data_IF_458956790658
#
_entry.id   IF_458956790658
#
_cell.length_a   1.000
_cell.length_b   1.000
_cell.length_c   1.000
_cell.angle_alpha   90.00
_cell.angle_beta   90.00
_cell.angle_gamma   90.00
#
_symmetry.space_group_name_H-M   'P 1'
#
loop_
_entity.id
_entity.type
_entity.pdbx_description
1 polymer ?
#
# COMPACT_ATOMS: atom_id res chain seq x y z
N UNK A 1 -25.49 6.37 16.75
CA UNK A 1 -23.63 5.88 17.23
C UNK A 1 -23.21 7.10 16.75
N UNK A 2 -22.78 7.57 15.58
CA UNK A 2 -21.71 9.08 15.84
C UNK A 2 -21.99 9.64 17.19
N UNK A 3 -22.96 10.27 17.72
CA UNK A 3 -23.00 10.85 19.07
C UNK A 3 -23.00 10.14 19.91
N UNK A 4 -22.84 9.17 20.13
CA UNK A 4 -21.97 8.29 21.61
C UNK A 4 -20.76 7.92 21.40
N UNK A 5 -19.97 8.53 20.18
CA UNK A 5 -18.29 8.47 20.49
C UNK A 5 -17.85 10.24 20.62
N UNK A 6 -18.86 10.86 20.89
CA UNK A 6 -18.15 12.42 21.12
C UNK A 6 -17.93 12.45 22.78
N UNK A 7 -17.20 13.45 23.17
CA UNK A 7 -16.66 13.32 23.77
C UNK A 7 -17.65 14.44 24.91
N UNK A 8 -17.78 14.27 25.82
CA UNK A 8 -18.89 15.05 27.01
C UNK A 8 -20.19 15.06 26.80
N UNK A 9 -20.41 14.15 26.31
CA UNK A 9 -22.25 13.99 26.86
C UNK A 9 -22.55 13.49 28.05
N UNK A 10 -23.94 14.13 27.95
CA UNK A 10 -24.34 14.20 29.41
C UNK A 10 -24.75 12.94 29.51
N UNK A 11 -24.57 12.00 30.75
CA UNK A 11 -25.38 10.88 31.18
C UNK A 11 -26.32 10.25 31.18
N UNK A 12 -27.43 10.56 31.10
CA UNK A 12 -28.65 10.72 30.89
C UNK A 12 -29.17 10.40 29.27
N UNK A 13 -28.05 11.40 28.68
CA UNK A 13 -28.50 11.61 27.01
C UNK A 13 -27.34 10.26 26.52
N UNK A 14 -26.57 9.94 27.61
CA UNK A 14 -25.86 8.43 26.88
C UNK A 14 -26.67 7.39 26.80
N UNK A 15 -27.64 7.34 28.22
CA UNK A 15 -28.44 6.10 28.91
C UNK A 15 -29.36 5.85 28.07
N UNK A 16 -29.77 6.90 27.33
CA UNK A 16 -31.38 6.91 26.26
C UNK A 16 -30.73 6.71 24.88
N UNK A 17 -29.69 7.07 24.34
CA UNK A 17 -28.54 6.53 23.30
C UNK A 17 -28.36 5.55 23.31
N UNK A 18 -27.47 4.38 24.65
CA UNK A 18 -27.51 3.24 24.59
C UNK A 18 -28.64 2.60 24.29
N UNK A 19 -29.77 2.78 24.81
CA UNK A 19 -31.17 2.06 24.81
C UNK A 19 -31.40 1.99 23.19
N UNK A 20 -31.67 3.43 22.62
CA UNK A 20 -32.19 3.39 21.59
C UNK A 20 -31.23 2.85 20.44
N UNK A 21 -29.96 2.01 20.83
CA UNK A 21 -29.00 1.53 20.13
C UNK A 21 -29.72 -0.03 20.16
N UNK A 22 -29.54 -0.06 21.08
CA UNK A 22 -29.58 -1.47 21.45
C UNK A 22 -30.85 -2.32 20.65
N UNK A 23 -32.17 -1.29 20.82
CA UNK A 23 -32.97 -1.43 20.25
C UNK A 23 -33.35 -0.94 18.57
N UNK A 24 -32.49 -0.80 17.90
CA UNK A 24 -31.86 -0.51 16.86
C UNK A 24 -31.09 -1.79 16.43
N UNK A 25 -30.03 -2.12 17.20
CA UNK A 25 -29.52 -3.94 16.85
C UNK A 25 -30.82 -5.18 16.53
N UNK A 26 -31.23 -5.05 17.92
CA UNK A 26 -32.51 -6.12 18.17
C UNK A 26 -33.18 -6.12 16.61
N UNK A 27 -33.52 -4.68 16.30
CA UNK A 27 -34.05 -4.71 14.98
C UNK A 27 -33.75 -5.31 13.48
N UNK A 28 -32.68 -4.72 13.41
CA UNK A 28 -31.73 -5.00 12.73
C UNK A 28 -31.39 -6.45 11.96
N UNK A 29 -31.23 -7.48 13.74
CA UNK A 29 -31.13 -8.63 13.34
C UNK A 29 -32.16 -9.42 12.97
N UNK A 30 -33.64 -9.02 13.77
CA UNK A 30 -34.56 -9.90 12.86
C UNK A 30 -34.81 -8.82 11.63
N UNK A 31 -34.55 -8.14 10.99
CA UNK A 31 -34.66 -7.68 9.53
C UNK A 31 -33.74 -8.71 8.47
N UNK A 32 -32.55 -9.15 9.01
CA UNK A 32 -31.88 -10.13 8.27
C UNK A 32 -32.27 -11.58 8.13
N UNK A 33 -33.35 -11.90 9.28
CA UNK A 33 -34.06 -13.54 9.11
C UNK A 33 -35.18 -12.97 8.48
N UNK A 34 -36.25 -11.43 8.89
CA UNK A 34 -37.32 -11.45 7.73
C UNK A 34 -37.77 -12.07 6.58
N UNK A 35 -36.77 -11.77 5.01
CA UNK A 35 -36.58 -12.34 3.84
C UNK A 35 -37.05 -14.10 4.24
N UNK A 36 -36.24 -14.92 5.10
CA UNK A 36 -36.51 -16.27 5.43
C UNK A 36 -38.16 -15.93 5.80
N UNK A 37 -38.78 -15.44 6.85
CA UNK A 37 -40.24 -15.68 6.78
C UNK A 37 -41.01 -14.87 6.24
N UNK A 38 -41.01 -14.37 5.25
CA UNK A 38 -42.14 -13.54 4.83
C UNK A 38 -42.25 -12.15 5.23
N UNK A 39 -41.63 -11.57 6.14
CA UNK A 39 -42.09 -10.90 7.33
C UNK A 39 -41.15 -9.22 6.72
N UNK A 40 -42.35 -8.31 7.17
CA UNK A 40 -42.21 -7.14 6.82
C UNK A 40 -41.45 -5.96 8.03
N UNK A 41 -40.69 -5.45 8.62
CA UNK A 41 -40.07 -5.17 9.38
C UNK A 41 -40.06 -3.49 9.37
N UNK A 42 -40.96 -2.92 9.92
CA UNK A 42 -41.09 -1.55 10.38
C UNK A 42 -39.98 -0.70 11.63
N UNK A 43 -39.10 -0.01 11.26
CA UNK A 43 -38.09 0.32 12.21
C UNK A 43 -39.29 2.03 12.47
N UNK A 44 -39.31 2.05 14.07
CA UNK A 44 -40.09 2.95 14.85
C UNK A 44 -39.81 4.50 14.22
N UNK A 45 -40.35 5.10 14.65
CA UNK A 45 -40.35 7.40 13.90
C UNK A 45 -38.82 7.27 15.38
N UNK A 46 -39.73 7.41 16.55
CA UNK A 46 -38.46 7.31 17.33
C UNK A 46 -37.24 7.06 17.79
N UNK A 47 -36.56 6.09 16.68
CA UNK A 47 -35.56 5.11 16.52
C UNK A 47 -35.01 5.94 14.95
N UNK A 48 -35.55 6.66 14.12
CA UNK A 48 -35.16 7.08 12.98
C UNK A 48 -34.25 8.29 13.05
N UNK A 49 -32.65 8.42 12.90
CA UNK A 49 -32.45 9.56 12.96
C UNK A 49 -32.69 10.69 12.33
N UNK A 50 -32.61 11.98 12.62
CA UNK A 50 -33.69 13.22 11.94
C UNK A 50 -32.19 13.83 10.93
N UNK A 51 -30.85 14.24 12.06
CA UNK A 51 -30.03 14.92 11.12
C UNK A 51 -28.72 13.59 11.10
N UNK A 52 -27.85 13.79 10.38
CA UNK A 52 -26.73 12.63 9.88
C UNK A 52 -25.49 13.35 10.41
N UNK A 53 -24.03 12.95 10.72
CA UNK A 53 -23.26 13.21 10.59
C UNK A 53 -22.29 13.82 9.27
N UNK A 54 -21.89 14.92 9.34
CA UNK A 54 -21.41 15.07 7.85
C UNK A 54 -20.60 14.73 6.81
N UNK A 55 -19.88 13.44 7.28
CA UNK A 55 -19.21 12.37 6.41
C UNK A 55 -20.17 11.58 6.19
N UNK A 56 -21.80 11.32 6.31
CA UNK A 56 -22.34 10.59 5.34
C UNK A 56 -22.94 11.07 4.44
N UNK A 57 -22.64 12.40 4.17
CA UNK A 57 -22.71 13.58 2.60
C UNK A 57 -24.33 13.23 2.36
N UNK A 58 -25.23 13.39 3.16
CA UNK A 58 -26.77 13.49 3.49
C UNK A 58 -27.11 15.12 3.66
N UNK A 59 -28.25 15.48 2.96
CA UNK A 59 -28.92 16.59 3.58
C UNK A 59 -28.94 17.71 4.76
N UNK A 60 -29.68 16.68 5.94
CA UNK A 60 -29.77 17.26 6.77
C UNK A 60 -28.26 16.78 7.71
N UNK A 61 -27.55 17.49 7.55
CA UNK A 61 -26.19 17.17 8.13
C UNK A 61 -25.84 17.43 9.57
N UNK A 62 -25.17 17.34 9.88
CA UNK A 62 -24.15 17.98 11.86
C UNK A 62 -22.91 17.67 11.34
N UNK A 63 -22.09 18.76 11.80
CA UNK A 63 -20.79 18.56 12.03
C UNK A 63 -20.19 17.77 13.43
N UNK A 64 -19.31 16.82 12.81
CA UNK A 64 -19.64 15.81 14.09
C UNK A 64 -18.02 15.82 14.78
N UNK A 65 -18.03 16.20 16.11
CA UNK A 65 -16.70 16.20 17.12
C UNK A 65 -16.34 14.58 17.58
N UNK A 66 -17.50 13.45 16.71
CA UNK A 66 -16.77 12.46 17.24
C UNK A 66 -15.61 12.01 17.02
N UNK A 67 -15.01 10.57 16.96
CA UNK A 67 -13.64 10.51 16.60
C UNK A 67 -13.72 9.93 14.63
N UNK A 68 -14.93 9.92 14.77
CA UNK A 68 -14.96 9.44 13.12
C UNK A 68 -15.13 10.37 12.31
N UNK A 69 -15.87 11.45 12.73
CA UNK A 69 -15.66 12.72 12.24
C UNK A 69 -14.47 14.06 12.41
N UNK A 70 -13.38 13.69 13.06
CA UNK A 70 -12.51 14.07 12.98
C UNK A 70 -11.10 13.04 12.24
N UNK A 71 -11.31 11.80 11.96
CA UNK A 71 -10.36 10.97 10.90
C UNK A 71 -11.26 11.43 9.84
N UNK A 72 -12.09 11.49 9.09
CA UNK A 72 -12.85 12.31 8.25
C UNK A 72 -12.23 13.32 7.31
N UNK A 73 -12.47 14.43 8.67
CA UNK A 73 -11.92 15.91 8.57
C UNK A 73 -9.98 15.70 8.17
N UNK A 74 -9.57 15.27 8.98
CA UNK A 74 -8.20 14.85 8.57
C UNK A 74 -7.61 14.05 7.48
N UNK A 75 -9.24 12.89 6.97
CA UNK A 75 -8.61 12.74 5.60
C UNK A 75 -8.76 13.33 4.47
N UNK A 76 -10.08 14.12 4.83
CA UNK A 76 -9.97 15.53 3.90
C UNK A 76 -8.98 16.41 3.45
N UNK A 77 -8.40 17.09 4.64
CA UNK A 77 -7.46 17.69 4.68
C UNK A 77 -6.14 17.27 3.97
N UNK A 78 -5.91 16.12 4.03
CA UNK A 78 -4.69 15.60 3.61
C UNK A 78 -4.76 14.96 2.00
N UNK A 79 -6.07 15.09 1.35
CA UNK A 79 -6.86 15.00 0.03
C UNK A 79 -6.43 16.34 -0.73
N UNK A 80 -6.28 17.46 0.00
CA UNK A 80 -6.21 18.76 -0.26
C UNK A 80 -4.90 19.42 -0.17
N UNK A 81 -3.93 19.06 0.52
CA UNK A 81 -2.45 18.84 0.65
C UNK A 81 -1.76 19.03 -0.42
N UNK A 82 -1.36 19.35 -1.19
CA UNK A 82 -0.46 19.51 -1.99
C UNK A 82 1.05 18.55 -1.62
N UNK A 83 1.05 17.60 -2.20
CA UNK A 83 2.27 16.52 -1.56
C UNK A 83 3.58 17.28 -2.26
N UNK A 84 4.37 17.58 -1.27
CA UNK A 84 5.13 17.92 -1.88
C UNK A 84 6.21 17.43 -2.84
N UNK A 85 6.94 17.75 -3.83
CA UNK A 85 7.32 16.98 -5.32
C UNK A 85 8.48 15.41 -4.32
N UNK A 86 7.86 14.43 -4.53
CA UNK A 86 8.27 13.21 -3.81
C UNK A 86 9.92 13.47 -4.01
N UNK A 87 11.21 13.65 -2.94
CA UNK A 87 12.15 13.09 -3.44
C UNK A 87 12.78 12.41 -3.72
N UNK A 88 12.68 11.49 -4.77
CA UNK A 88 13.44 9.89 -5.38
C UNK A 88 14.83 10.16 -4.80
N UNK A 89 15.25 9.04 -3.69
CA UNK A 89 16.82 8.59 -3.60
C UNK A 89 16.41 7.54 -4.00
N UNK A 90 18.15 7.39 -4.48
CA UNK A 90 18.69 5.72 -4.49
C UNK A 90 19.31 4.98 -3.26
N UNK A 91 18.94 3.86 -3.09
CA UNK A 91 19.44 3.19 -2.40
C UNK A 91 21.36 2.88 -2.60
N UNK A 92 22.27 3.14 -1.95
CA UNK A 92 23.75 2.76 -2.75
C UNK A 92 23.46 1.45 -2.75
N UNK A 93 23.40 0.15 -1.67
CA UNK A 93 23.09 -0.48 -1.84
C UNK A 93 23.16 -1.83 -3.20
N UNK A 94 21.97 -0.59 -3.83
CA UNK A 94 21.72 -1.34 -5.10
C UNK A 94 22.35 -0.60 -6.35
N UNK A 95 22.56 0.36 -6.38
CA UNK A 95 23.62 1.05 -7.38
C UNK A 95 25.17 0.56 -6.95
N UNK A 96 25.47 0.40 -6.21
CA UNK A 96 27.13 -0.38 -5.89
C UNK A 96 27.13 -1.94 -6.36
N UNK A 97 26.31 -2.68 -6.19
CA UNK A 97 26.49 -3.97 -6.76
C UNK A 97 26.16 -3.72 -8.53
N UNK A 98 25.36 -2.79 -8.82
CA UNK A 98 24.73 -2.38 -10.02
C UNK A 98 26.36 -1.90 -10.79
N UNK A 99 27.28 -1.25 -10.24
CA UNK A 99 28.54 -1.05 -10.99
C UNK A 99 29.69 -2.05 -10.95
N UNK A 100 29.34 -3.08 -9.80
CA UNK A 100 30.35 -4.15 -9.10
C UNK A 100 30.17 -5.35 -10.94
N UNK A 101 28.89 -5.34 -11.17
CA UNK A 101 28.64 -5.95 -12.26
C UNK A 101 29.15 -5.05 -13.83
N UNK A 102 30.09 -4.24 -13.87
CA UNK A 102 30.46 -3.34 -15.06
C UNK A 102 29.40 -2.85 -15.74
N UNK A 103 28.02 -2.55 -15.41
CA UNK A 103 26.74 -2.14 -16.18
C UNK A 103 26.77 -3.11 -17.22
N UNK A 104 27.28 -4.37 -17.27
CA UNK A 104 26.87 -5.30 -18.24
C UNK A 104 25.60 -5.64 -18.66
N UNK A 105 24.36 -5.46 -18.28
CA UNK A 105 23.05 -5.22 -18.72
C UNK A 105 22.21 -3.83 -18.86
N UNK A 106 23.40 -2.88 -18.61
CA UNK A 106 22.80 -1.19 -18.88
C UNK A 106 21.95 -1.21 -20.44
N UNK A 107 22.84 -1.47 -21.36
CA UNK A 107 22.44 -1.22 -22.55
C UNK A 107 20.70 -1.60 -22.96
N UNK A 108 21.20 -3.11 -22.50
CA UNK A 108 19.52 -4.07 -22.39
C UNK A 108 18.14 -3.46 -21.56
N UNK A 109 18.71 -3.27 -20.63
CA UNK A 109 17.67 -3.04 -20.11
C UNK A 109 17.09 -1.36 -19.95
N UNK A 110 17.85 -0.67 -20.65
CA UNK A 110 18.02 0.58 -21.22
C UNK A 110 17.07 0.65 -22.54
N UNK A 111 17.24 -0.52 -23.25
CA UNK A 111 16.58 -0.35 -23.80
C UNK A 111 14.78 -0.72 -24.02
N UNK A 112 14.92 -1.88 -23.17
CA UNK A 112 13.89 -2.31 -22.88
C UNK A 112 12.79 -1.94 -21.72
N UNK A 113 13.22 -0.87 -21.24
CA UNK A 113 12.58 0.00 -20.18
C UNK A 113 11.90 1.23 -21.00
N UNK A 114 12.53 1.40 -22.52
CA UNK A 114 11.91 2.27 -23.26
C UNK A 114 10.88 1.97 -24.13
N UNK A 115 10.83 0.92 -24.29
CA UNK A 115 10.07 0.24 -24.58
C UNK A 115 8.69 -0.16 -23.89
N UNK A 116 8.67 -0.32 -22.82
CA UNK A 116 7.91 -0.80 -21.82
C UNK A 116 7.11 0.90 -21.63
N UNK A 117 8.05 2.06 -21.71
CA UNK A 117 7.16 3.43 -21.93
C UNK A 117 6.68 3.31 -23.15
N UNK A 118 6.67 3.34 -24.18
CA UNK A 118 6.18 3.10 -25.31
C UNK A 118 5.12 2.59 -25.27
N UNK A 119 5.02 1.11 -24.69
CA UNK A 119 3.46 0.06 -24.36
C UNK A 119 2.92 0.61 -23.45
N UNK A 120 3.36 1.15 -22.60
CA UNK A 120 2.59 1.71 -21.45
C UNK A 120 2.02 2.72 -21.39
N UNK A 121 2.33 3.81 -21.98
CA UNK A 121 1.83 5.69 -22.45
C UNK A 121 0.36 5.10 -22.86
N UNK A 122 -0.05 4.21 -23.64
CA UNK A 122 -1.33 4.19 -24.52
C UNK A 122 -2.30 3.83 -23.41
N UNK A 123 -1.47 3.02 -22.69
CA UNK A 123 -2.65 2.45 -21.44
C UNK A 123 -3.06 3.46 -20.29
N UNK A 124 -2.72 4.24 -20.35
CA UNK A 124 -2.67 5.34 -19.22
C UNK A 124 -3.66 6.88 -19.62
N UNK A 125 -4.11 6.73 -20.69
CA UNK A 125 -5.46 7.15 -21.25
C UNK A 125 -6.52 6.76 -21.30
N UNK A 126 -6.73 5.01 -21.12
CA UNK A 126 -7.83 4.86 -21.47
C UNK A 126 -9.05 4.73 -20.15
N UNK A 127 -10.36 4.97 -20.74
CA UNK A 127 -11.06 4.76 -19.83
C UNK A 127 -11.15 4.17 -18.89
N UNK A 128 -11.40 2.69 -19.11
CA UNK A 128 -11.76 1.40 -18.50
C UNK A 128 -10.59 1.18 -17.91
N UNK A 129 -10.74 1.21 -16.29
CA UNK A 129 -9.56 0.75 -15.35
C UNK A 129 -9.51 -0.41 -15.36
N UNK A 130 -10.20 -1.30 -15.22
CA UNK A 130 -10.33 -2.86 -15.21
C UNK A 130 -9.59 -3.51 -16.62
N UNK A 131 -10.10 -3.10 -17.47
CA UNK A 131 -9.08 -3.64 -18.90
C UNK A 131 -8.10 -2.80 -18.63
N UNK A 132 -7.69 -1.67 -18.18
CA UNK A 132 -6.23 -1.01 -17.89
C UNK A 132 -5.54 -1.84 -16.90
N UNK A 133 -6.24 -2.55 -16.20
CA UNK A 133 -5.39 -3.04 -14.56
C UNK A 133 -4.79 -4.33 -15.19
N UNK A 134 -5.83 -4.89 -16.19
CA UNK A 134 -5.26 -6.78 -16.91
C UNK A 134 -4.20 -6.27 -18.03
N UNK A 135 -4.11 -5.38 -18.54
CA UNK A 135 -3.18 -5.34 -20.02
C UNK A 135 -2.05 -4.71 -19.39
N UNK A 136 -1.68 -3.75 -17.81
CA UNK A 136 -0.72 -3.74 -16.99
C UNK A 136 -0.19 -5.16 -16.53
N UNK A 137 -1.00 -5.83 -15.97
CA UNK A 137 -0.62 -7.40 -15.54
C UNK A 137 0.43 -8.17 -16.56
N UNK A 138 -0.23 -8.18 -18.03
CA UNK A 138 0.10 -8.90 -19.08
C UNK A 138 1.35 -8.11 -19.48
N UNK A 139 1.17 -6.88 -19.48
CA UNK A 139 2.87 -6.35 -19.54
C UNK A 139 3.95 -6.33 -18.61
N UNK A 140 3.61 -6.75 -17.87
CA UNK A 140 4.47 -6.93 -16.40
C UNK A 140 4.83 -8.26 -16.86
N UNK A 141 3.86 -9.21 -16.70
CA UNK A 141 4.50 -10.67 -16.95
C UNK A 141 5.23 -11.24 -17.99
N UNK A 142 5.39 -10.12 -19.58
CA UNK A 142 6.13 -10.05 -20.65
C UNK A 142 7.90 -9.83 -20.12
N UNK A 143 7.81 -8.87 -18.96
CA UNK A 143 8.83 -8.17 -18.38
C UNK A 143 9.69 -8.82 -17.33
N UNK A 144 8.82 -9.93 -16.48
CA UNK A 144 9.02 -10.82 -15.90
C UNK A 144 9.62 -12.25 -16.42
N UNK A 145 9.09 -12.39 -17.36
CA UNK A 145 9.74 -13.63 -18.25
C UNK A 145 10.94 -13.39 -18.58
N UNK A 146 10.72 -12.10 -19.44
CA UNK A 146 12.58 -11.51 -19.98
C UNK A 146 13.48 -11.42 -18.63
N UNK A 147 12.96 -11.52 -17.25
CA UNK A 147 14.02 -11.00 -16.73
C UNK A 147 14.29 -12.75 -15.81
N UNK A 148 13.67 -13.73 -15.65
CA UNK A 148 13.66 -14.87 -14.80
C UNK A 148 13.88 -15.93 -15.83
N UNK A 149 12.87 -15.78 -17.01
CA UNK A 149 13.06 -16.88 -17.67
C UNK A 149 11.87 -17.79 -17.36
N UNK A 150 11.13 -17.40 -16.63
CA UNK A 150 9.99 -17.94 -16.01
C UNK A 150 8.83 -16.78 -15.38
N UNK A 151 7.76 -17.28 -14.80
CA UNK A 151 6.41 -16.67 -14.39
C UNK A 151 6.71 -15.41 -13.16
N UNK A 152 7.69 -16.29 -12.36
CA UNK A 152 7.81 -15.45 -11.25
C UNK A 152 9.27 -15.82 -10.49
N UNK A 153 10.39 -14.98 -9.93
CA UNK A 153 11.26 -15.14 -9.30
C UNK A 153 11.96 -16.40 -8.50
N UNK A 154 10.57 -17.10 -7.86
CA UNK A 154 11.05 -18.34 -7.40
C UNK A 154 11.18 -19.67 -8.18
N UNK A 155 10.54 -19.41 -9.07
CA UNK A 155 10.39 -20.67 -10.60
C UNK A 155 11.77 -20.25 -11.39
N UNK A 156 12.73 -19.34 -11.23
CA UNK A 156 14.03 -18.92 -12.06
C UNK A 156 14.74 -20.01 -12.02
N UNK A 157 15.13 -20.72 -13.28
CA UNK A 157 16.30 -21.63 -12.82
C UNK A 157 18.00 -20.97 -13.90
N UNK A 158 17.56 -19.50 -13.75
CA UNK A 158 18.97 -18.65 -14.09
C UNK A 158 19.65 -18.62 -12.91
N UNK A 159 21.36 -18.00 -13.21
CA UNK A 159 22.06 -18.58 -12.15
C UNK A 159 21.81 -16.90 -11.14
N UNK A 160 21.36 -16.90 -10.08
CA UNK A 160 21.05 -15.95 -8.78
C UNK A 160 21.79 -14.32 -8.93
N UNK A 161 22.71 -15.12 -9.14
CA UNK A 161 23.96 -13.89 -8.95
C UNK A 161 23.57 -12.77 -10.01
N UNK A 162 23.62 -13.30 -11.36
CA UNK A 162 23.27 -12.72 -12.94
C UNK A 162 22.00 -12.32 -12.76
N UNK A 163 21.05 -12.57 -11.90
CA UNK A 163 19.86 -12.38 -11.95
C UNK A 163 20.16 -10.79 -10.87
N UNK A 164 20.36 -10.92 -9.96
CA UNK A 164 20.60 -9.91 -9.02
C UNK A 164 21.33 -8.45 -9.73
N UNK A 165 22.65 -8.61 -10.46
CA UNK A 165 23.31 -7.43 -11.44
C UNK A 165 22.32 -7.04 -11.84
N UNK A 166 21.55 -7.50 -13.13
CA UNK A 166 20.53 -7.58 -13.79
C UNK A 166 19.32 -6.65 -13.26
N UNK A 167 19.10 -6.99 -11.75
CA UNK A 167 17.87 -6.48 -11.36
C UNK A 167 18.19 -5.47 -10.46
N UNK A 168 19.39 -4.99 -10.09
CA UNK A 168 19.91 -4.10 -9.95
C UNK A 168 20.57 -3.04 -10.67
N UNK A 169 20.48 -3.70 -11.79
CA UNK A 169 20.64 -2.54 -13.07
C UNK A 169 19.70 -1.78 -13.58
N UNK A 170 18.34 -2.54 -13.52
CA UNK A 170 16.99 -2.56 -13.74
C UNK A 170 16.58 -0.89 -12.91
N UNK A 171 16.93 -1.40 -11.31
CA UNK A 171 16.38 -0.53 -9.95
C UNK A 171 17.29 1.00 -10.02
N UNK A 172 18.53 1.20 -10.62
CA UNK A 172 19.24 2.09 -11.42
C UNK A 172 18.76 2.82 -12.43
N UNK A 173 18.37 2.37 -13.31
CA UNK A 173 18.15 3.02 -14.47
C UNK A 173 16.31 3.52 -14.21
N UNK A 174 15.61 3.01 -13.58
CA UNK A 174 14.57 3.65 -13.34
C UNK A 174 14.48 4.53 -12.95
N UNK A 175 14.75 4.22 -11.35
CA UNK A 175 15.46 5.35 -10.34
C UNK A 175 15.76 6.83 -10.95
N UNK A 176 16.80 6.70 -11.50
CA UNK A 176 17.85 7.53 -12.13
C UNK A 176 16.79 8.76 -13.55
N UNK A 177 15.64 7.91 -14.18
CA UNK A 177 14.43 8.34 -14.89
C UNK A 177 13.78 9.11 -13.92
N UNK A 178 13.43 8.44 -12.61
CA UNK A 178 11.99 8.97 -12.13
C UNK A 178 12.56 10.08 -11.30
N UNK A 179 13.82 9.76 -10.74
CA UNK A 179 14.33 11.14 -9.88
C UNK A 179 14.33 12.41 -10.86
N UNK A 180 15.08 12.12 -11.83
CA UNK A 180 15.33 13.41 -13.39
C UNK A 180 13.88 14.01 -13.60
N UNK A 181 12.43 13.22 -13.55
CA UNK A 181 11.45 13.79 -14.20
C UNK A 181 10.52 13.98 -13.03
N UNK A 182 11.19 13.93 -11.94
CA UNK A 182 10.07 14.04 -10.38
C UNK A 182 8.88 13.33 -10.64
N UNK A 183 8.72 11.88 -11.11
CA UNK A 183 7.56 10.75 -11.26
C UNK A 183 7.63 9.70 -10.64
N UNK A 184 7.38 9.26 -9.09
CA UNK A 184 7.61 8.60 -8.64
C UNK A 184 6.55 7.05 -8.83
N UNK A 185 5.62 7.60 -10.25
CA UNK A 185 4.85 6.63 -10.68
C UNK A 185 5.76 5.96 -11.35
N UNK A 186 6.69 5.75 -11.50
CA UNK A 186 7.53 5.35 -12.75
C UNK A 186 8.37 4.31 -12.07
N UNK A 187 9.01 4.15 -10.60
CA UNK A 187 8.96 2.96 -10.50
C UNK A 187 8.19 2.05 -10.20
N UNK A 188 7.30 1.90 -9.80
CA UNK A 188 6.40 0.88 -10.65
C UNK A 188 6.77 -0.42 -11.01
N UNK A 189 7.16 0.00 -12.19
CA UNK A 189 7.85 -1.19 -13.09
C UNK A 189 8.98 -2.03 -11.97
N UNK A 190 9.70 -1.37 -11.46
CA UNK A 190 11.13 -1.70 -10.88
C UNK A 190 9.89 -2.92 -9.98
N UNK A 191 9.12 -2.49 -8.87
CA UNK A 191 8.65 -3.18 -8.19
C UNK A 191 7.56 -4.61 -8.71
N UNK A 192 6.99 -4.07 -9.71
CA UNK A 192 6.19 -5.24 -10.15
C UNK A 192 7.23 -6.31 -11.09
N UNK A 193 7.98 -6.02 -11.91
CA UNK A 193 8.76 -6.69 -12.67
C UNK A 193 10.30 -7.71 -11.23
N UNK A 194 10.82 -6.84 -10.91
CA UNK A 194 11.96 -7.03 -10.42
C UNK A 194 11.86 -7.14 -8.91
N UNK A 195 11.25 -6.59 -8.10
CA UNK A 195 10.72 -5.86 -6.71
C UNK A 195 10.99 -7.91 -5.44
N UNK A 196 10.37 -8.59 -6.17
CA UNK A 196 10.70 -9.58 -5.56
C UNK A 196 12.14 -10.51 -5.10
N UNK A 197 13.08 -10.39 -6.36
CA UNK A 197 14.16 -10.29 -6.24
C UNK A 197 15.45 -9.24 -5.56
N UNK A 198 14.69 -8.50 -5.72
CA UNK A 198 15.35 -7.06 -4.88
C UNK A 198 15.45 -7.48 -3.42
N UNK A 199 14.00 -7.92 -3.14
CA UNK A 199 13.56 -8.29 -1.67
C UNK A 199 14.50 -9.11 -1.12
N UNK A 200 14.95 -10.08 -2.08
CA UNK A 200 15.94 -11.21 -1.43
C UNK A 200 17.42 -10.80 -1.34
N UNK A 201 17.80 -10.37 -2.58
CA UNK A 201 19.01 -9.52 -2.34
C UNK A 201 19.10 -8.71 -1.37
N UNK A 202 18.15 -8.13 -0.84
CA UNK A 202 18.60 -6.97 0.32
C UNK A 202 18.54 -8.16 1.50
N UNK A 203 17.54 -8.77 1.68
CA UNK A 203 17.15 -10.00 2.89
C UNK A 203 19.06 -10.92 3.39
N UNK A 204 19.49 -11.03 1.77
CA UNK A 204 20.87 -11.79 1.71
C UNK A 204 22.11 -10.54 2.21
N UNK A 205 22.13 -9.31 1.51
CA UNK A 205 22.90 -8.51 1.99
C UNK A 205 22.83 -8.40 3.48
N UNK A 206 21.86 -8.52 4.20
CA UNK A 206 21.42 -7.85 5.58
C UNK A 206 22.01 -9.11 6.49
N UNK A 207 21.57 -10.38 5.96
CA UNK A 207 22.11 -11.84 6.67
C UNK A 207 24.22 -11.65 6.76
N UNK A 208 24.11 -11.17 5.63
CA UNK A 208 26.12 -11.67 5.69
C UNK A 208 26.29 -10.50 6.97
N UNK A 209 25.80 -9.46 6.73
CA UNK A 209 26.11 -8.18 7.96
C UNK A 209 25.93 -9.11 9.31
N UNK A 210 24.66 -9.43 9.29
CA UNK A 210 24.88 -10.67 11.01
C UNK A 210 25.24 -11.59 11.28
N UNK A 211 27.23 -10.92 12.00
CA UNK A 211 27.45 -12.04 12.67
C UNK A 211 26.16 -12.48 13.78
N UNK A 212 26.26 -13.89 13.23
CA UNK A 212 24.98 -14.39 13.91
C UNK A 212 26.12 -14.76 15.44
N UNK A 213 26.12 -13.66 16.60
CA UNK A 213 26.57 -13.64 17.87
C UNK A 213 26.03 -14.51 18.77
N UNK A 214 26.47 -15.88 19.07
CA UNK A 214 25.48 -16.80 20.40
C UNK A 214 25.33 -15.80 21.15
N UNK A 215 24.46 -15.82 22.11
CA UNK A 215 23.46 -14.53 23.18
C UNK A 215 24.27 -14.63 24.34
N UNK A 216 24.89 -15.73 24.53
CA UNK A 216 25.95 -15.80 25.61
C UNK A 216 27.31 -14.86 25.37
N UNK A 217 27.96 -14.48 24.07
CA UNK A 217 29.17 -13.98 23.92
C UNK A 217 28.47 -12.20 24.05
N UNK A 218 27.40 -11.98 23.43
CA UNK A 218 26.67 -10.65 23.64
C UNK A 218 26.67 -10.39 25.21
N UNK A 219 26.37 -11.21 25.66
CA UNK A 219 26.22 -10.74 27.21
C UNK A 219 27.17 -10.72 28.18
N UNK A 220 28.47 -11.51 27.48
CA UNK A 220 29.97 -11.15 28.38
C UNK A 220 30.42 -9.72 27.44
N UNK A 221 29.87 -9.05 26.33
CA UNK A 221 30.52 -7.85 26.39
C UNK A 221 29.80 -6.72 26.83
N UNK A 222 28.47 -6.95 27.44
CA UNK A 222 28.02 -5.76 28.31
C UNK A 222 28.38 -5.77 29.66
N UNK A 223 28.74 -7.18 30.12
CA UNK A 223 29.75 -7.16 31.74
C UNK A 223 30.95 -6.56 31.74
N UNK A 224 31.73 -6.42 30.64
CA UNK A 224 33.31 -5.60 30.93
C UNK A 224 33.06 -4.30 30.62
N UNK A 225 31.67 -3.57 30.23
CA UNK A 225 31.64 -2.56 30.92
C UNK A 225 31.28 -1.60 32.05
N UNK A 226 30.84 -2.21 32.84
CA UNK A 226 30.72 -2.18 34.40
C UNK A 226 32.00 -2.69 35.17
N UNK A 227 33.45 -2.19 35.01
CA UNK A 227 34.17 -2.25 36.48
C UNK A 227 34.90 -0.51 36.47
#
# INVERSE_FOLDING_TARGET
MDRLLTDGIDEDENSVLERKIKRLVDLYYLALDAPKAGTKINVPAELTAKTYPHYMDRKESYHSTSILGKIYDEAEKKQYEKVEPVEISLDPRFTERAASSGYKYLNLWTGRYRDYLNESGPLIDNQDKEETDLKFKELYQKYKYMLYDAAEFEQTQRNLDEVFDEVCTIYQIVYEKAARFKKAGRCNFVWNVAGRALCRFYALETEGDKVLVPLTVARNLTKRRRR
#
